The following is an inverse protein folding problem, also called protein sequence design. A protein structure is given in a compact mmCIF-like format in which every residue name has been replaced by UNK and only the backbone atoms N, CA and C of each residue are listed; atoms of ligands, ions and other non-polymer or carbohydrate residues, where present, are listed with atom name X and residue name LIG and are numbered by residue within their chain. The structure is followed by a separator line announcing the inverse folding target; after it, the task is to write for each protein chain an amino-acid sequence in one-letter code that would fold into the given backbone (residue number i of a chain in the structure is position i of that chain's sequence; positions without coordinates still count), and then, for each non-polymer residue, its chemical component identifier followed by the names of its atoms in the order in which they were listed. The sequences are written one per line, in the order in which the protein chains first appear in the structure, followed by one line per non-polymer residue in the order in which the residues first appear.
data_IF_553758980769
#
_entry.id   IF_553758980769
#
_cell.length_a   1.000
_cell.length_b   1.000
_cell.length_c   1.000
_cell.angle_alpha   90.00
_cell.angle_beta   90.00
_cell.angle_gamma   90.00
#
_symmetry.space_group_name_H-M   'P 1'
#
loop_
_entity.id
_entity.type
_entity.pdbx_description
1 polymer ?
#
# COMPACT_ATOMS: atom_id res chain seq x y z
N UNK A 1 23.74 27.86 2.69
CA UNK A 1 22.15 27.24 2.94
C UNK A 1 22.60 26.42 4.47
N UNK A 2 21.50 25.82 4.58
CA UNK A 2 21.70 24.72 6.33
C UNK A 2 20.51 23.40 6.03
N UNK A 3 21.02 22.59 6.43
CA UNK A 3 20.24 21.30 5.98
C UNK A 3 20.40 20.53 7.52
N UNK A 4 19.49 19.96 8.11
CA UNK A 4 19.71 19.13 9.16
C UNK A 4 20.73 19.82 10.55
N UNK A 5 20.27 21.46 10.38
CA UNK A 5 21.77 21.94 11.35
C UNK A 5 23.35 21.72 10.54
N UNK A 6 23.51 21.07 9.33
CA UNK A 6 24.56 21.07 8.93
C UNK A 6 25.02 22.06 7.85
N UNK A 7 25.92 23.27 7.45
CA UNK A 7 25.58 23.78 6.81
C UNK A 7 26.59 23.89 5.37
N UNK A 8 26.21 24.25 4.42
CA UNK A 8 26.39 23.81 2.82
C UNK A 8 26.96 25.38 2.33
N UNK A 9 27.65 25.43 1.23
CA UNK A 9 27.75 26.40 0.22
C UNK A 9 27.01 26.35 -1.01
N UNK A 10 26.64 27.49 -1.47
CA UNK A 10 25.84 27.57 -2.81
C UNK A 10 26.19 26.91 -3.46
N UNK A 11 25.29 25.70 -4.72
CA UNK A 11 25.83 24.99 -5.54
C UNK A 11 26.35 23.89 -4.97
N UNK A 12 26.69 23.62 -3.60
CA UNK A 12 26.66 22.02 -3.77
C UNK A 12 25.97 21.48 -3.30
N UNK A 13 26.26 19.99 -3.93
CA UNK A 13 25.20 19.25 -3.70
C UNK A 13 24.89 18.19 -2.63
N UNK A 14 23.96 18.04 -1.54
CA UNK A 14 24.20 17.53 -0.26
C UNK A 14 23.18 16.12 -0.87
N UNK A 15 23.77 15.17 -0.11
CA UNK A 15 23.23 13.48 -0.05
C UNK A 15 22.43 14.00 0.98
N UNK A 16 21.08 13.63 0.78
CA UNK A 16 19.95 13.33 2.25
C UNK A 16 19.85 11.59 1.78
N UNK A 17 19.07 11.06 3.16
CA UNK A 17 18.29 9.81 3.05
C UNK A 17 17.17 10.37 2.02
N UNK A 18 16.58 11.20 1.66
CA UNK A 18 15.69 11.55 1.19
C UNK A 18 16.00 11.62 -0.24
N UNK A 19 17.11 11.46 -0.66
CA UNK A 19 17.15 12.14 -2.07
C UNK A 19 18.76 13.56 -1.94
N UNK A 20 18.80 13.62 -3.14
CA UNK A 20 20.53 14.48 -3.49
C UNK A 20 19.70 15.92 -3.74
N UNK A 21 19.87 17.03 -2.90
CA UNK A 21 19.69 18.36 -3.18
C UNK A 21 20.83 19.24 -3.51
N UNK A 22 20.89 20.15 -4.52
CA UNK A 22 21.38 21.55 -4.54
C UNK A 22 20.63 22.44 -4.66
N UNK A 23 21.25 23.64 -4.13
CA UNK A 23 20.51 24.98 -4.11
C UNK A 23 21.44 26.06 -4.34
N UNK A 24 21.37 26.75 -5.38
CA UNK A 24 22.45 27.68 -6.11
C UNK A 24 22.48 28.94 -5.83
N UNK A 25 23.97 29.81 -6.17
CA UNK A 25 23.68 31.14 -5.20
C UNK A 25 22.38 32.18 -6.09
N UNK A 26 22.07 31.94 -7.62
CA UNK A 26 20.99 32.63 -8.08
C UNK A 26 19.25 32.20 -7.68
N UNK A 27 19.61 31.51 -6.52
CA UNK A 27 18.30 30.73 -5.78
C UNK A 27 17.31 29.27 -6.30
N UNK A 28 18.25 29.00 -7.71
CA UNK A 28 17.28 27.45 -8.90
C UNK A 28 18.05 26.59 -7.49
N UNK A 29 16.94 25.67 -7.52
CA UNK A 29 17.26 24.18 -7.23
C UNK A 29 16.97 22.99 -7.57
N UNK A 30 17.79 22.16 -7.26
CA UNK A 30 17.30 20.62 -7.92
C UNK A 30 17.19 19.85 -6.90
N UNK A 31 15.91 18.98 -6.69
CA UNK A 31 15.85 17.97 -5.44
C UNK A 31 15.78 16.80 -6.56
N UNK A 32 16.67 15.69 -6.52
CA UNK A 32 16.17 14.27 -6.92
C UNK A 32 15.99 13.23 -6.01
N UNK A 33 14.67 12.63 -5.61
CA UNK A 33 14.34 12.03 -4.60
C UNK A 33 15.28 10.25 -4.22
N UNK A 34 15.50 9.87 -3.54
CA UNK A 34 15.71 8.88 -3.49
C UNK A 34 14.85 8.00 -4.29
N UNK A 35 15.37 6.40 -4.70
CA UNK A 35 14.25 5.72 -4.88
C UNK A 35 13.42 5.31 -4.43
N UNK A 36 11.83 5.41 -4.80
CA UNK A 36 11.00 5.24 -3.78
C UNK A 36 10.71 6.22 -2.48
N UNK A 37 11.23 6.78 -2.25
CA UNK A 37 11.17 8.33 -1.26
C UNK A 37 9.90 9.14 -2.12
N UNK A 38 8.90 9.14 -0.70
CA UNK A 38 7.95 10.03 -1.28
C UNK A 38 7.63 10.45 0.81
N UNK A 39 7.44 11.37 0.84
CA UNK A 39 6.76 12.37 1.77
C UNK A 39 7.91 13.91 2.15
N UNK A 40 8.57 13.90 3.31
CA UNK A 40 8.94 15.33 3.80
C UNK A 40 10.21 15.51 3.56
N UNK A 41 10.51 16.45 2.73
CA UNK A 41 12.42 16.23 2.74
C UNK A 41 12.71 17.60 4.22
N UNK A 42 13.52 17.14 4.95
CA UNK A 42 14.10 17.96 6.14
C UNK A 42 14.03 19.78 5.23
N UNK A 43 13.56 20.39 6.43
CA UNK A 43 13.62 21.87 5.71
C UNK A 43 14.45 22.62 5.44
N UNK A 44 14.68 23.36 4.64
CA UNK A 44 16.20 23.98 4.13
C UNK A 44 15.84 25.48 4.50
N UNK A 45 16.72 25.98 5.30
CA UNK A 45 17.01 27.31 5.39
C UNK A 45 18.27 28.07 4.93
N UNK A 46 18.11 29.19 4.07
CA UNK A 46 19.15 29.52 3.44
C UNK A 46 18.57 31.07 3.54
N UNK A 47 20.44 32.01 3.59
CA UNK A 47 20.43 33.30 4.07
C UNK A 47 20.56 33.71 2.31
N UNK A 48 19.58 35.09 2.01
CA UNK A 48 19.79 36.12 0.59
C UNK A 48 20.52 37.17 1.38
N UNK A 49 21.27 37.56 0.30
CA UNK A 49 22.05 38.66 0.13
C UNK A 49 21.81 39.82 -0.75
N UNK A 50 21.59 41.27 -0.39
CA UNK A 50 21.59 42.17 -1.52
C UNK A 50 22.72 42.49 -1.70
N UNK A 51 22.58 43.55 -3.12
CA UNK A 51 23.98 44.19 -3.29
C UNK A 51 24.58 45.21 -2.52
N UNK A 52 24.08 45.57 -1.32
CA UNK A 52 23.91 46.39 0.09
C UNK A 52 25.03 45.55 0.93
N UNK A 53 24.59 44.48 0.78
CA UNK A 53 25.20 43.23 1.76
C UNK A 53 24.29 43.22 3.17
N UNK A 54 22.95 43.65 2.86
CA UNK A 54 22.07 43.46 3.83
C UNK A 54 21.77 41.96 3.51
N UNK A 55 21.36 40.75 4.78
CA UNK A 55 21.19 39.56 5.09
C UNK A 55 19.63 39.40 5.37
N UNK A 56 19.02 38.48 4.45
CA UNK A 56 17.25 37.62 5.34
C UNK A 56 17.06 36.34 5.10
N UNK A 57 17.19 35.63 6.20
CA UNK A 57 16.85 34.49 5.87
C UNK A 57 15.66 33.85 5.60
N UNK A 58 15.30 32.62 4.99
CA UNK A 58 14.24 32.04 4.63
C UNK A 58 14.16 30.81 4.60
N UNK A 59 12.97 29.88 4.05
CA UNK A 59 12.90 28.25 4.41
C UNK A 59 12.89 27.93 2.60
N UNK A 60 13.20 26.90 2.40
CA UNK A 60 12.39 25.69 1.37
C UNK A 60 11.92 24.48 1.64
N UNK A 61 10.64 24.24 1.47
CA UNK A 61 10.05 23.38 2.41
C UNK A 61 9.83 22.33 0.82
N UNK A 62 10.79 21.18 1.07
CA UNK A 62 9.95 20.27 -0.43
C UNK A 62 8.87 19.16 0.24
N UNK A 63 8.01 18.14 -0.60
CA UNK A 63 7.15 17.35 -0.28
C UNK A 63 7.06 16.98 -1.88
N UNK A 64 7.64 15.24 -1.71
CA UNK A 64 7.43 14.38 -2.52
C UNK A 64 6.00 13.35 -2.43
N UNK A 65 5.58 13.74 -3.29
CA UNK A 65 3.86 13.02 -3.54
C UNK A 65 4.65 11.33 -4.15
N UNK A 66 3.95 10.46 -3.35
CA UNK A 66 3.86 8.99 -3.87
C UNK A 66 3.24 8.52 -5.56
N UNK A 67 4.09 8.31 -6.57
CA UNK A 67 3.31 7.52 -7.39
C UNK A 67 3.31 6.05 -7.24
N UNK A 68 1.91 5.65 -7.18
CA UNK A 68 1.36 4.46 -7.13
C UNK A 68 2.17 3.20 -7.83
N UNK A 69 3.23 2.44 -7.22
CA UNK A 69 3.93 1.06 -7.62
C UNK A 69 2.89 0.04 -7.04
N UNK A 70 2.01 -0.07 -6.33
CA UNK A 70 1.34 -0.98 -5.91
C UNK A 70 0.17 -2.04 -7.14
N UNK A 71 0.78 -3.30 -6.92
CA UNK A 71 0.10 -4.42 -7.70
C UNK A 71 -0.65 -5.35 -6.65
N UNK A 72 -1.42 -5.82 -6.78
CA UNK A 72 -2.12 -7.18 -6.65
C UNK A 72 -2.73 -8.23 -7.96
N UNK A 73 -2.69 -9.02 -7.91
CA UNK A 73 -3.12 -9.93 -8.70
C UNK A 73 -4.52 -10.93 -8.11
N UNK A 74 -5.41 -10.93 -9.13
CA UNK A 74 -6.68 -11.97 -8.75
C UNK A 74 -5.87 -13.35 -8.17
N UNK A 75 -6.43 -13.96 -7.35
CA UNK A 75 -6.45 -15.34 -6.72
C UNK A 75 -7.75 -15.77 -7.11
N UNK A 76 -7.39 -17.95 -7.11
CA UNK A 76 -8.50 -18.54 -7.14
C UNK A 76 -8.08 -19.80 -6.26
N UNK A 77 -8.73 -19.94 -5.78
CA UNK A 77 -8.88 -21.60 -5.14
C UNK A 77 -9.73 -22.22 -5.04
N UNK A 78 -9.39 -23.57 -5.01
CA UNK A 78 -10.62 -24.48 -5.33
C UNK A 78 -9.89 -25.90 -4.04
N UNK A 79 -11.15 -25.92 -3.14
CA UNK A 79 -11.28 -26.58 -1.89
C UNK A 79 -12.27 -27.70 -1.83
N UNK A 80 -12.18 -28.56 -1.52
CA UNK A 80 -13.34 -29.96 -1.25
C UNK A 80 -14.61 -29.02 -0.05
N UNK A 81 -15.79 -30.04 -0.43
CA UNK A 81 -17.23 -29.71 0.73
C UNK A 81 -16.32 -30.14 1.91
N UNK A 82 -16.30 -29.70 2.86
CA UNK A 82 -17.01 -29.64 4.39
C UNK A 82 -15.55 -29.41 5.00
N UNK A 83 -14.43 -28.85 4.20
CA UNK A 83 -12.79 -28.65 4.31
C UNK A 83 -13.12 -26.69 4.46
N UNK A 84 -12.78 -25.98 5.40
CA UNK A 84 -12.08 -24.87 5.18
C UNK A 84 -11.20 -24.81 4.29
N UNK A 85 -11.27 -23.49 2.75
CA UNK A 85 -10.04 -22.71 2.49
C UNK A 85 -9.46 -21.59 3.39
N UNK A 86 -8.48 -22.02 3.46
CA UNK A 86 -7.13 -20.78 3.97
C UNK A 86 -6.36 -20.56 3.14
N UNK A 87 -5.92 -19.05 2.85
CA UNK A 87 -4.60 -18.41 2.28
C UNK A 87 -4.44 -17.17 2.89
N UNK A 88 -3.86 -16.62 1.78
CA UNK A 88 -3.57 -14.90 1.90
C UNK A 88 -3.49 -14.43 0.45
N UNK A 89 -4.08 -13.56 1.01
CA UNK A 89 -4.72 -12.43 -0.91
C UNK A 89 -3.71 -11.80 -1.36
N UNK A 90 -2.28 -11.72 -0.01
CA UNK A 90 -1.42 -10.54 -0.90
C UNK A 90 0.14 -11.09 -0.67
N UNK A 91 -0.31 -12.77 -0.97
CA UNK A 91 0.91 -12.82 -1.27
C UNK A 91 1.89 -13.03 -2.50
N UNK A 92 0.74 -12.65 -3.31
CA UNK A 92 1.09 -11.85 -4.64
C UNK A 92 1.45 -10.26 -4.63
N UNK A 93 1.06 -9.63 -3.75
CA UNK A 93 0.65 -8.18 -3.60
C UNK A 93 2.10 -7.76 -3.69
N UNK A 94 2.82 -6.51 -4.41
CA UNK A 94 3.79 -5.68 -4.05
C UNK A 94 3.89 -4.18 -4.13
N UNK A 95 5.06 -3.79 -3.63
CA UNK A 95 5.24 -2.37 -3.46
C UNK A 95 6.45 -1.86 -2.99
N UNK A 96 6.73 -0.73 -3.10
CA UNK A 96 7.93 -0.43 -2.27
C UNK A 96 7.47 0.58 -1.18
N UNK A 97 6.30 1.02 -1.60
CA UNK A 97 5.90 1.96 -0.54
C UNK A 97 5.85 1.97 1.27
N UNK A 98 5.91 0.45 1.55
CA UNK A 98 5.97 -0.19 3.02
C UNK A 98 5.16 -1.17 2.84
N UNK A 99 4.17 -1.36 4.20
CA UNK A 99 3.52 -2.71 4.77
C UNK A 99 1.75 -2.66 3.64
N UNK A 100 1.85 -3.41 3.68
CA UNK A 100 0.52 -3.94 2.55
C UNK A 100 -0.62 -4.41 3.50
N UNK A 101 -2.20 -3.84 3.46
CA UNK A 101 -2.80 -4.37 4.11
C UNK A 101 -4.80 -4.39 3.56
N UNK A 102 -5.11 -5.22 3.89
CA UNK A 102 -7.05 -5.74 3.08
C UNK A 102 -7.48 -4.11 4.05
N UNK A 103 -8.04 -3.41 3.24
CA UNK A 103 -9.16 -2.03 4.02
C UNK A 103 -10.44 -2.71 3.74
N UNK A 104 -10.75 -2.93 3.01
CA UNK A 104 -12.07 -3.76 2.61
C UNK A 104 -12.56 -4.82 1.94
N UNK A 105 -13.76 -5.42 1.66
CA UNK A 105 -13.73 -5.78 0.91
C UNK A 105 -15.45 -6.28 0.28
N UNK A 106 -16.08 -6.95 -0.73
CA UNK A 106 -17.34 -6.72 -1.59
C UNK A 106 -17.71 -7.94 -1.52
N UNK A 107 -18.79 -8.64 -1.05
CA UNK A 107 -19.34 -9.96 -1.91
C UNK A 107 -20.98 -10.38 -1.87
N UNK A 108 -21.31 -10.56 -2.65
CA UNK A 108 -22.72 -10.01 -3.11
C UNK A 108 -23.21 -8.81 -3.30
N UNK A 109 -22.76 -7.60 -3.70
CA UNK A 109 -22.71 -6.53 -3.72
C UNK A 109 -22.75 -5.58 -2.37
N UNK A 110 -22.58 -6.28 -1.24
CA UNK A 110 -22.53 -5.96 -0.06
C UNK A 110 -21.11 -5.50 0.72
N UNK A 111 -20.54 -4.38 1.16
CA UNK A 111 -19.25 -3.86 1.25
C UNK A 111 -19.20 -4.22 3.09
N UNK A 112 -17.63 -5.05 3.52
CA UNK A 112 -17.53 -5.46 4.76
C UNK A 112 -16.20 -4.56 4.90
N UNK A 113 -15.77 -4.56 6.17
CA UNK A 113 -14.34 -3.66 6.53
C UNK A 113 -13.78 -5.18 7.07
N UNK A 114 -11.62 -5.35 6.37
CA UNK A 114 -11.50 -6.61 6.98
C UNK A 114 -11.31 -6.87 8.64
N UNK A 115 -11.37 -7.80 8.70
CA UNK A 115 -11.74 -8.69 10.03
C UNK A 115 -13.25 -9.15 10.26
N UNK A 116 -13.87 -8.60 9.28
CA UNK A 116 -15.16 -9.07 9.90
C UNK A 116 -15.47 -10.15 9.07
N UNK A 117 -16.68 -11.28 9.82
CA UNK A 117 -17.16 -12.48 9.37
C UNK A 117 -18.51 -12.27 8.48
N UNK A 118 -18.44 -12.56 7.91
CA UNK A 118 -19.92 -12.56 6.74
C UNK A 118 -20.13 -14.22 6.39
N UNK A 119 -21.65 -14.13 6.46
CA UNK A 119 -22.41 -15.09 6.80
C UNK A 119 -23.11 -15.16 5.03
N UNK A 120 -22.50 -16.13 4.39
CA UNK A 120 -23.32 -16.27 3.30
C UNK A 120 -24.34 -17.67 3.08
N UNK A 121 -24.86 -17.68 2.15
CA UNK A 121 -25.73 -19.19 2.10
C UNK A 121 -24.78 -20.61 1.48
N UNK A 122 -23.53 -20.11 0.74
CA UNK A 122 -22.81 -21.18 0.48
C UNK A 122 -21.66 -20.96 1.37
N UNK A 123 -21.51 -20.39 3.01
CA UNK A 123 -20.25 -20.45 4.27
C UNK A 123 -20.52 -19.34 4.57
N UNK A 124 -19.23 -19.65 5.81
CA UNK A 124 -18.90 -18.52 6.20
C UNK A 124 -17.29 -17.69 5.97
N UNK A 125 -17.13 -16.63 5.44
CA UNK A 125 -16.45 -16.17 5.42
C UNK A 125 -15.26 -15.26 6.44
N UNK A 126 -14.31 -14.95 6.79
CA UNK A 126 -13.66 -14.40 6.95
C UNK A 126 -12.69 -13.84 6.18
N UNK A 127 -11.88 -12.68 6.12
CA UNK A 127 -11.03 -11.86 5.10
C UNK A 127 -10.23 -10.48 5.73
N UNK A 128 -8.69 -11.06 6.63
CA UNK A 128 -8.09 -10.13 7.72
C UNK A 128 -7.60 -9.14 6.84
N UNK A 129 -7.38 -7.62 7.81
CA UNK A 129 -6.62 -6.96 7.36
C UNK A 129 -4.90 -7.61 6.83
N UNK A 130 -4.62 -8.27 7.30
CA UNK A 130 -3.42 -9.35 6.91
C UNK A 130 -3.44 -9.84 5.71
N UNK A 131 -4.57 -9.82 5.16
CA UNK A 131 -4.79 -10.43 3.76
C UNK A 131 -5.01 -12.03 4.03
N UNK A 132 -4.70 -12.69 5.25
CA UNK A 132 -5.27 -14.02 5.55
C UNK A 132 -6.65 -14.15 5.57
N UNK A 133 -7.29 -15.03 5.24
CA UNK A 133 -8.93 -15.70 4.94
C UNK A 133 -9.12 -16.84 5.11
N UNK A 134 -10.30 -17.15 5.52
CA UNK A 134 -10.88 -19.04 6.02
C UNK A 134 -12.48 -18.27 5.13
N UNK A 135 -12.65 -19.29 4.62
CA UNK A 135 -13.87 -19.45 4.32
C UNK A 135 -14.58 -21.08 4.75
N UNK A 136 -15.25 -21.27 5.32
CA UNK A 136 -16.12 -22.34 6.05
C UNK A 136 -17.15 -22.57 5.51
N UNK A 137 -17.43 -23.63 4.25
CA UNK A 137 -18.50 -24.02 3.31
C UNK A 137 -19.36 -24.49 4.47
N UNK A 138 -20.88 -24.14 4.09
CA UNK A 138 -22.09 -24.40 4.03
C UNK A 138 -21.93 -26.12 4.58
N UNK A 139 -22.97 -27.05 5.12
CA UNK A 139 -23.00 -28.30 5.69
C UNK A 139 -23.28 -28.76 3.79
N UNK A 140 -22.38 -29.63 3.41
CA UNK A 140 -22.44 -30.46 2.05
C UNK A 140 -22.49 -28.87 0.95
N UNK A 141 -22.82 -27.98 0.73
CA UNK A 141 -22.16 -27.38 0.26
C UNK A 141 -20.92 -27.56 -1.36
N UNK A 142 -21.17 -27.77 -2.26
CA UNK A 142 -20.63 -27.84 -3.43
C UNK A 142 -21.16 -26.78 -4.33
N UNK A 143 -19.92 -26.56 -5.39
CA UNK A 143 -20.73 -25.34 -6.58
C UNK A 143 -19.34 -23.91 -6.13
N UNK A 144 -19.80 -22.36 -7.12
CA UNK A 144 -19.17 -21.35 -6.56
C UNK A 144 -19.29 -20.81 -5.85
N UNK A 145 -18.99 -19.84 -5.11
CA UNK A 145 -19.02 -19.02 -3.90
C UNK A 145 -18.73 -17.57 -4.95
N UNK A 146 -19.78 -16.74 -4.34
CA UNK A 146 -19.73 -15.47 -5.29
C UNK A 146 -18.53 -14.34 -4.78
N UNK A 147 -17.85 -14.16 -5.87
CA UNK A 147 -16.40 -13.58 -6.56
C UNK A 147 -16.61 -12.38 -4.86
N UNK A 148 -15.32 -12.59 -4.39
CA UNK A 148 -14.86 -11.98 -3.11
C UNK A 148 -14.22 -10.61 -3.78
N UNK A 149 -14.81 -8.91 -3.96
CA UNK A 149 -13.92 -8.33 -4.32
C UNK A 149 -13.03 -7.37 -3.29
N UNK A 150 -11.74 -7.45 -2.93
CA UNK A 150 -11.04 -6.62 -1.93
C UNK A 150 -10.33 -5.48 -2.41
N UNK A 151 -9.63 -4.40 -1.32
CA UNK A 151 -9.09 -3.53 -1.63
C UNK A 151 -7.60 -3.59 -0.84
N UNK A 152 -6.58 -3.89 -1.47
CA UNK A 152 -5.20 -3.25 -0.70
C UNK A 152 -4.82 -2.14 -0.88
N UNK A 153 -4.36 -1.74 0.29
CA UNK A 153 -3.07 -0.60 0.59
C UNK A 153 -2.30 -0.84 0.67
N UNK A 154 -1.17 0.09 0.34
CA UNK A 154 0.08 -0.04 1.09
C UNK A 154 0.64 1.47 1.88
N UNK A 155 1.53 1.40 2.40
CA UNK A 155 1.92 2.32 3.75
C UNK A 155 1.90 4.08 2.79
N UNK A 156 1.78 4.36 1.22
CA UNK A 156 1.72 5.23 0.97
C UNK A 156 0.27 5.87 0.52
N UNK A 157 -0.65 4.92 0.90
CA UNK A 157 -2.21 5.02 1.13
C UNK A 157 -2.59 4.92 -0.40
N UNK A 158 -1.42 4.14 -1.43
CA UNK A 158 -2.70 3.80 -2.86
C UNK A 158 -2.84 2.49 -2.60
N UNK A 159 -3.99 2.33 -3.79
CA UNK A 159 -4.80 1.56 -3.53
C UNK A 159 -5.01 0.59 -4.52
N UNK A 160 -5.63 -0.85 -4.91
CA UNK A 160 -5.38 -2.00 -5.62
C UNK A 160 -6.62 -2.62 -5.39
N UNK A 161 -7.54 -2.99 -6.38
CA UNK A 161 -8.58 -3.53 -6.32
C UNK A 161 -8.17 -5.07 -6.96
N UNK A 162 -8.47 -6.61 -6.65
CA UNK A 162 -8.28 -7.51 -7.09
C UNK A 162 -9.72 -8.51 -6.53
N UNK A 163 -9.39 -9.79 -6.66
CA UNK A 163 -10.79 -10.88 -6.66
C UNK A 163 -10.09 -11.90 -6.56
N UNK A 164 -10.89 -12.61 -5.11
CA UNK A 164 -10.76 -13.80 -4.58
C UNK A 164 -11.80 -14.90 -5.07
N UNK A 165 -11.50 -15.62 -5.96
CA UNK A 165 -12.16 -16.38 -5.98
C UNK A 165 -12.28 -18.14 -5.18
N UNK A 166 -13.61 -18.37 -5.00
CA UNK A 166 -13.82 -19.86 -4.18
C UNK A 166 -14.27 -20.87 -5.11
N UNK A 167 -13.85 -22.03 -5.22
CA UNK A 167 -14.55 -22.90 -5.79
C UNK A 167 -14.86 -24.73 -4.78
N UNK A 168 -15.92 -24.65 -4.55
CA UNK A 168 -15.73 -26.20 -3.58
C UNK A 168 -16.14 -27.12 -4.20
N UNK A 169 -15.25 -28.17 -4.01
CA UNK A 169 -15.48 -29.24 -4.80
C UNK A 169 -16.56 -30.19 -4.16
N UNK A 170 -17.22 -31.15 -5.13
CA UNK A 170 -17.80 -32.51 -4.66
C UNK A 170 -16.61 -33.75 -3.29
N UNK A 171 -17.03 -34.05 -2.42
CA UNK A 171 -16.70 -35.37 -2.25
C UNK A 171 -18.00 -36.49 -2.05
N UNK A 172 -17.35 -38.07 -2.18
CA UNK A 172 -18.27 -38.59 -2.38
C UNK A 172 -18.86 -39.02 -0.65
N UNK A 173 -19.52 -38.73 -0.15
CA UNK A 173 -20.83 -39.04 1.00
C UNK A 173 -21.12 -40.64 0.78
N UNK A 174 -20.57 -41.78 0.20
CA UNK A 174 -20.87 -42.85 0.22
C UNK A 174 -20.89 -43.50 1.37
N UNK A 175 -21.87 -43.63 2.46
CA UNK A 175 -21.49 -44.83 3.35
C UNK A 175 -22.12 -46.56 3.14
N UNK A 176 -21.50 -47.07 2.80
CA UNK A 176 -21.97 -48.50 2.74
C UNK A 176 -22.66 -49.53 3.89
#
# INVERSE_FOLDING_TARGET
FTVDGNTFNAGETVTLTEGELTLNADGSYTFTPADNFNGAVPVISYTVTDGAGDTDSSTLTISVTPVSDLSDDNETVTVAEDTSATGNVLDNAETADGPLTVTSFTVDGDAYNAGETVTLTEGELTLNADGSYTFTPADNFNGAVPVITYIVTDGAGDTDSSTLTISVTPVSDLTD
#
